data_IF_753115085528
#
_entry.id   IF_753115085528
#
_cell.length_a   1.000
_cell.length_b   1.000
_cell.length_c   1.000
_cell.angle_alpha   90.00
_cell.angle_beta   90.00
_cell.angle_gamma   90.00
#
_symmetry.space_group_name_H-M   'P 1'
#
loop_
_entity.id
_entity.type
_entity.pdbx_description
1 polymer ?
#
# COMPACT_ATOMS: atom_id res chain seq x y z
N UNK A 1 17.82 17.62 -10.18
CA UNK A 1 17.20 16.53 -8.65
C UNK A 1 16.04 17.65 -7.47
N UNK A 2 16.89 18.54 -7.00
CA UNK A 2 16.41 19.28 -6.23
C UNK A 2 15.29 19.80 -6.20
N UNK A 3 14.80 20.40 -7.00
CA UNK A 3 13.77 21.10 -7.81
C UNK A 3 12.57 19.84 -7.77
N UNK A 4 13.09 19.16 -8.15
CA UNK A 4 12.00 17.59 -8.79
C UNK A 4 11.82 16.75 -7.35
N UNK A 5 12.49 16.67 -6.24
CA UNK A 5 12.45 16.35 -5.02
C UNK A 5 11.01 17.18 -4.13
N UNK A 6 11.57 18.45 -4.20
CA UNK A 6 10.45 19.95 -4.02
C UNK A 6 9.01 19.71 -4.36
N UNK A 7 8.99 18.98 -5.68
CA UNK A 7 7.66 18.90 -6.67
C UNK A 7 7.38 17.87 -5.91
N UNK A 8 7.82 16.37 -6.14
CA UNK A 8 7.68 15.10 -5.57
C UNK A 8 6.81 15.44 -3.81
N UNK A 9 7.47 16.49 -3.37
CA UNK A 9 7.03 16.71 -2.07
C UNK A 9 5.52 17.83 -1.74
N UNK A 10 5.91 18.71 -2.30
CA UNK A 10 4.82 20.08 -1.96
C UNK A 10 3.73 19.58 -2.95
N UNK A 11 3.56 18.91 -4.16
CA UNK A 11 2.50 19.12 -4.62
C UNK A 11 1.80 17.54 -4.10
N UNK A 12 1.89 16.80 -3.66
CA UNK A 12 0.60 15.91 -2.92
C UNK A 12 0.38 17.01 -1.97
N UNK A 13 0.96 17.63 -1.02
CA UNK A 13 0.28 18.52 0.30
C UNK A 13 -0.07 20.05 -0.62
N UNK A 14 -0.27 20.44 -1.82
CA UNK A 14 -1.07 21.27 -2.15
C UNK A 14 -2.62 20.13 -3.03
N UNK A 15 -2.46 18.76 -3.11
CA UNK A 15 -3.46 18.44 -3.47
C UNK A 15 -4.26 17.67 -2.76
N UNK A 16 -4.22 17.62 -1.43
CA UNK A 16 -4.36 16.66 -0.52
C UNK A 16 -5.98 17.33 -0.29
N UNK A 17 -6.37 18.60 0.08
CA UNK A 17 -7.45 18.80 0.53
C UNK A 17 -8.70 18.86 -0.88
N UNK A 18 -8.40 19.64 -1.90
CA UNK A 18 -9.59 19.39 -2.83
C UNK A 18 -9.65 17.74 -3.14
N UNK A 19 -8.20 16.87 -3.11
CA UNK A 19 -9.04 15.51 -3.02
C UNK A 19 -9.50 14.80 -2.55
N UNK A 20 -9.05 15.19 -1.02
CA UNK A 20 -10.03 14.76 0.29
C UNK A 20 -11.36 14.89 0.03
N UNK A 21 -11.67 16.14 0.02
CA UNK A 21 -12.99 16.85 -0.33
C UNK A 21 -13.86 16.04 -1.46
N UNK A 22 -13.27 16.06 -2.58
CA UNK A 22 -13.97 15.44 -3.94
C UNK A 22 -14.00 13.91 -3.83
N UNK A 23 -12.68 13.09 -3.04
CA UNK A 23 -12.55 11.66 -3.25
C UNK A 23 -14.00 11.41 -2.14
N UNK A 24 -13.79 12.03 -1.21
CA UNK A 24 -15.12 11.48 0.23
C UNK A 24 -16.63 11.57 -0.48
N UNK A 25 -16.68 12.77 -0.98
CA UNK A 25 -18.08 12.97 -1.72
C UNK A 25 -18.37 11.96 -2.99
N UNK A 26 -17.22 11.44 -3.41
CA UNK A 26 -17.35 10.42 -4.42
C UNK A 26 -17.62 9.45 -4.28
N UNK A 27 -16.89 9.07 -3.12
CA UNK A 27 -16.87 7.37 -2.54
C UNK A 27 -18.24 7.45 -1.60
N UNK A 28 -18.59 7.98 -0.87
CA UNK A 28 -20.01 8.24 -0.20
C UNK A 28 -21.18 7.70 -1.52
N UNK A 29 -20.95 8.89 -2.30
CA UNK A 29 -21.94 8.62 -3.78
C UNK A 29 -22.13 7.33 -4.11
N UNK A 30 -20.95 6.41 -3.85
CA UNK A 30 -21.19 5.57 -4.21
C UNK A 30 -21.08 4.72 -3.50
N UNK A 31 -21.38 4.66 -2.20
CA UNK A 31 -21.33 3.98 -0.94
C UNK A 31 -20.71 2.79 -0.63
N UNK A 32 -19.09 3.56 -0.65
CA UNK A 32 -18.07 2.71 -0.31
C UNK A 32 -18.04 2.74 1.22
N UNK A 33 -19.42 2.24 1.89
CA UNK A 33 -18.97 2.17 3.44
C UNK A 33 -19.43 0.79 3.69
N UNK A 34 -18.13 0.54 4.79
CA UNK A 34 -17.68 -0.80 5.43
C UNK A 34 -17.91 -0.63 7.52
N UNK A 35 -17.89 -1.80 7.63
CA UNK A 35 -18.19 -1.58 8.80
C UNK A 35 -16.00 -1.88 9.42
N UNK A 36 -15.82 -1.27 10.37
CA UNK A 36 -14.66 -1.12 10.82
C UNK A 36 -14.72 -2.38 11.78
N UNK A 37 -13.32 -2.73 12.23
CA UNK A 37 -13.37 -3.51 13.29
C UNK A 37 -14.50 -3.22 14.89
N UNK A 38 -14.68 -2.20 15.05
CA UNK A 38 -15.50 -1.52 16.25
C UNK A 38 -17.12 -1.67 15.84
N UNK A 39 -17.66 -1.96 14.52
CA UNK A 39 -19.06 -2.29 13.78
C UNK A 39 -19.80 -1.05 13.80
N UNK A 40 -18.61 -0.06 13.13
CA UNK A 40 -19.33 1.26 13.11
C UNK A 40 -18.78 1.31 11.70
N UNK A 41 -19.96 2.15 10.71
CA UNK A 41 -19.76 1.95 9.18
C UNK A 41 -18.86 3.36 8.82
N UNK A 42 -17.67 2.63 8.33
CA UNK A 42 -16.73 4.00 8.07
C UNK A 42 -16.27 3.83 6.39
N UNK A 43 -16.20 4.74 5.53
CA UNK A 43 -15.84 5.11 4.35
C UNK A 43 -14.64 4.25 3.91
N UNK A 44 -14.36 3.28 2.97
CA UNK A 44 -13.63 2.33 3.13
C UNK A 44 -13.13 3.07 1.26
N UNK A 45 -11.91 2.35 0.73
CA UNK A 45 -11.28 2.84 -0.06
C UNK A 45 -10.69 4.54 -0.39
N UNK A 46 -10.18 4.39 0.91
CA UNK A 46 -9.78 6.01 1.01
C UNK A 46 -8.25 6.11 -0.04
N UNK A 47 -7.50 4.99 0.42
CA UNK A 47 -6.42 4.28 -1.16
C UNK A 47 -6.56 5.11 -2.30
N UNK A 48 -7.81 5.42 -2.79
CA UNK A 48 -7.95 5.89 -3.97
C UNK A 48 -7.60 7.62 -4.16
N UNK A 49 -7.42 8.19 -2.66
CA UNK A 49 -7.17 9.55 -2.58
C UNK A 49 -5.78 9.53 -2.91
N UNK A 50 -5.31 8.61 -1.69
CA UNK A 50 -3.59 8.28 -2.23
C UNK A 50 -3.27 8.18 -3.50
N UNK A 51 -3.94 7.29 -4.42
CA UNK A 51 -3.12 7.10 -5.61
C UNK A 51 -3.27 7.89 -6.37
N UNK A 52 -4.44 8.71 -6.51
CA UNK A 52 -5.04 9.86 -7.29
C UNK A 52 -4.10 10.95 -6.63
N UNK A 53 -3.68 11.55 -5.61
CA UNK A 53 -2.44 12.24 -5.44
C UNK A 53 -0.87 11.88 -5.91
N UNK A 54 -0.85 10.77 -5.71
CA UNK A 54 0.59 10.05 -6.22
C UNK A 54 0.98 9.94 -7.58
N UNK A 55 -0.71 9.50 -8.04
CA UNK A 55 -0.36 9.63 -10.13
C UNK A 55 -0.26 11.26 -10.69
N UNK A 56 -0.71 11.97 -9.99
CA UNK A 56 -0.91 13.49 -10.89
C UNK A 56 0.39 14.25 -10.28
N UNK A 57 1.07 13.75 -8.91
CA UNK A 57 2.14 14.47 -9.07
C UNK A 57 3.39 13.44 -9.66
N UNK A 58 3.46 12.13 -9.70
CA UNK A 58 3.91 11.29 -11.17
C UNK A 58 4.01 11.91 -12.77
N UNK A 59 2.79 11.89 -12.86
CA UNK A 59 2.36 12.30 -14.37
C UNK A 59 3.15 13.56 -14.24
N UNK A 60 3.03 14.72 -13.25
CA UNK A 60 3.93 16.15 -13.03
C UNK A 60 5.71 15.81 -13.71
N UNK A 61 5.55 14.87 -12.63
CA UNK A 61 7.16 14.58 -12.73
C UNK A 61 8.13 14.07 -13.68
N UNK A 62 7.23 13.12 -14.52
CA UNK A 62 7.68 12.85 -15.54
C UNK A 62 7.46 13.76 -16.89
N UNK A 63 6.36 14.83 -16.84
CA UNK A 63 6.22 15.63 -18.10
C UNK A 63 7.58 16.63 -17.75
N UNK A 64 8.09 16.76 -16.29
CA UNK A 64 9.03 17.55 -16.14
C UNK A 64 10.90 17.07 -16.51
N UNK A 65 10.95 15.57 -16.35
CA UNK A 65 11.73 14.49 -16.71
C UNK A 65 11.92 14.57 -18.53
N UNK A 66 10.71 14.60 -19.00
CA UNK A 66 11.13 14.53 -20.67
C UNK A 66 11.28 15.65 -21.14
N UNK A 67 10.96 17.14 -20.43
CA UNK A 67 10.97 18.36 -20.36
C UNK A 67 12.42 18.91 -20.46
N UNK A 68 12.55 18.08 -19.55
CA UNK A 68 14.80 18.43 -19.27
C UNK A 68 15.64 16.94 -20.11
N UNK A 69 14.84 16.73 -20.96
CA UNK A 69 15.48 15.13 -21.63
C UNK A 69 16.69 14.43 -20.71
N UNK A 70 15.58 14.30 -19.90
CA UNK A 70 16.39 13.10 -18.72
C UNK A 70 16.83 11.91 -19.13
N UNK A 71 17.47 10.74 -18.76
CA UNK A 71 17.79 9.53 -18.95
C UNK A 71 16.83 8.58 -19.45
N UNK A 72 16.70 7.88 -20.16
CA UNK A 72 15.78 6.66 -20.34
C UNK A 72 15.39 5.82 -19.40
N UNK A 73 16.45 5.34 -19.00
CA UNK A 73 16.03 4.26 -17.60
C UNK A 73 15.13 5.32 -17.05
N UNK A 74 16.04 6.42 -15.98
CA UNK A 74 14.85 6.84 -15.29
C UNK A 74 13.67 7.29 -15.26
N UNK A 75 12.86 7.66 -16.66
CA UNK A 75 11.70 7.96 -17.32
C UNK A 75 11.15 6.73 -17.60
N UNK A 76 11.62 5.25 -17.61
CA UNK A 76 11.00 4.08 -17.63
C UNK A 76 10.82 3.48 -16.10
N UNK A 77 11.61 3.89 -15.51
CA UNK A 77 11.14 3.41 -13.98
C UNK A 77 9.98 4.78 -13.35
N UNK A 78 10.10 5.82 -13.73
CA UNK A 78 8.15 6.57 -13.97
C UNK A 78 7.49 5.91 -14.78
N UNK A 79 7.40 5.13 -15.57
CA UNK A 79 6.48 5.12 -16.19
C UNK A 79 6.33 3.65 -15.61
N UNK A 80 7.13 2.83 -15.19
CA UNK A 80 7.00 1.08 -14.55
C UNK A 80 5.82 1.74 -13.64
N UNK A 81 7.02 2.91 -12.50
CA UNK A 81 6.26 2.91 -11.27
C UNK A 81 4.80 3.70 -11.10
N UNK A 82 4.56 4.47 -11.54
CA UNK A 82 3.05 4.83 -12.24
C UNK A 82 1.97 3.72 -12.63
N UNK A 83 2.44 3.15 -13.45
CA UNK A 83 1.51 1.86 -14.02
C UNK A 83 0.83 1.03 -13.47
N UNK A 84 2.43 0.44 -12.54
CA UNK A 84 2.12 -0.48 -11.82
C UNK A 84 1.14 -0.07 -10.54
N UNK A 85 1.39 1.18 -10.05
CA UNK A 85 0.74 1.54 -8.58
C UNK A 85 -0.78 1.50 -8.87
N UNK A 86 -1.04 2.00 -10.63
CA UNK A 86 -2.13 2.51 -11.17
C UNK A 86 -2.98 1.41 -11.18
N UNK A 87 -2.73 0.35 -11.69
CA UNK A 87 -2.69 -1.16 -11.55
C UNK A 87 -3.55 -2.16 -10.61
N UNK A 88 -2.75 -1.93 -9.72
CA UNK A 88 -2.46 -2.78 -8.44
C UNK A 88 -3.42 -1.75 -7.42
N UNK A 89 -3.70 -0.71 -7.57
CA UNK A 89 -4.66 -0.12 -7.10
C UNK A 89 -6.16 -0.51 -7.71
N UNK A 90 -6.03 -0.28 -8.98
CA UNK A 90 -7.11 -1.00 -9.57
C UNK A 90 -8.04 -2.20 -8.98
N UNK A 91 -6.78 -3.40 -9.01
CA UNK A 91 -7.41 -4.57 -8.44
C UNK A 91 -7.92 -4.53 -7.23
N UNK A 92 -7.06 -3.72 -6.16
CA UNK A 92 -7.69 -3.58 -5.06
C UNK A 92 -8.73 -2.87 -4.65
N UNK A 93 -9.37 -1.75 -5.90
CA UNK A 93 -10.62 -0.78 -5.68
C UNK A 93 -11.59 -1.95 -6.06
N UNK A 94 -11.26 -2.99 -7.45
CA UNK A 94 -12.29 -4.13 -7.74
C UNK A 94 -12.41 -4.56 -6.68
N UNK A 95 -11.96 -5.28 -5.41
CA UNK A 95 -11.98 -5.94 -3.90
C UNK A 95 -12.67 -5.31 -3.28
N UNK A 96 -12.74 -3.90 -2.83
CA UNK A 96 -13.35 -3.16 -1.97
C UNK A 96 -14.52 -2.46 -2.35
N UNK A 97 -15.56 -2.60 -3.67
CA UNK A 97 -16.31 -2.89 -4.12
C UNK A 97 -17.39 -3.82 -4.38
N UNK A 98 -16.20 -5.11 -4.23
CA UNK A 98 -17.14 -6.50 -4.53
C UNK A 98 -17.78 -6.14 -3.33
N UNK A 99 -19.04 -7.38 -3.40
CA UNK A 99 -19.93 -7.79 -1.82
C UNK A 99 -19.74 -9.07 -1.58
N UNK A 100 -18.68 -9.77 -2.64
CA UNK A 100 -18.39 -11.19 -2.18
C UNK A 100 -17.82 -11.95 -0.55
N UNK A 101 -18.41 -11.47 0.40
CA UNK A 101 -17.95 -11.56 2.10
C UNK A 101 -18.29 -13.01 2.25
N UNK A 102 -18.68 -13.83 0.88
CA UNK A 102 -18.19 -15.44 1.38
C UNK A 102 -17.02 -16.21 1.30
N UNK A 103 -15.99 -15.51 0.65
CA UNK A 103 -15.12 -16.01 0.28
C UNK A 103 -13.89 -16.04 0.96
N UNK A 104 -13.19 -16.14 1.83
CA UNK A 104 -12.00 -15.58 2.41
C UNK A 104 -11.16 -16.85 2.62
N UNK A 105 -9.74 -16.07 2.45
CA UNK A 105 -8.92 -17.44 2.11
C UNK A 105 -8.57 -17.45 0.85
N UNK A 106 -7.14 -18.13 0.28
CA UNK A 106 -6.92 -18.81 -1.15
C UNK A 106 -8.24 -20.03 -0.58
N UNK A 107 -7.84 -20.43 0.17
CA UNK A 107 -9.14 -22.29 0.44
C UNK A 107 -10.48 -21.77 -0.05
N UNK A 108 -10.89 -20.90 0.32
CA UNK A 108 -12.30 -20.13 0.47
C UNK A 108 -13.00 -20.24 -1.14
N UNK A 109 -11.54 -19.05 -1.79
CA UNK A 109 -12.02 -18.57 -3.74
C UNK A 109 -11.72 -19.77 -4.20
N UNK A 110 -10.77 -20.29 -3.78
CA UNK A 110 -10.82 -21.93 -4.35
C UNK A 110 -11.63 -22.90 -4.65
N UNK A 111 -12.36 -22.96 -3.41
CA UNK A 111 -13.44 -23.89 -3.35
C UNK A 111 -15.01 -23.30 -4.09
N UNK A 112 -15.02 -21.39 -4.02
CA UNK A 112 -16.08 -21.06 -4.52
C UNK A 112 -16.12 -21.37 -6.08
N UNK A 113 -14.57 -21.08 -6.66
CA UNK A 113 -14.35 -21.49 -8.34
C UNK A 113 -14.69 -22.97 -8.51
N UNK A 114 -13.73 -23.41 -7.84
CA UNK A 114 -14.40 -25.49 -7.95
C UNK A 114 -15.66 -25.80 -7.51
N UNK A 115 -16.74 -24.92 -7.21
CA UNK A 115 -17.80 -25.96 -6.76
C UNK A 115 -19.08 -24.80 -7.51
N UNK A 116 -18.88 -23.63 -7.36
CA UNK A 116 -19.82 -22.88 -8.30
C UNK A 116 -19.55 -22.27 -9.76
N UNK A 117 -18.09 -22.66 -9.92
CA UNK A 117 -17.28 -22.40 -11.44
C UNK A 117 -17.64 -20.74 -11.58
N UNK A 118 -17.87 -19.53 -10.46
CA UNK A 118 -17.61 -18.44 -10.17
C UNK A 118 -16.56 -17.65 -9.83
N UNK A 119 -16.00 -17.01 -10.56
CA UNK A 119 -14.56 -15.96 -10.59
C UNK A 119 -14.95 -15.47 -9.14
N UNK A 120 -14.93 -15.22 -8.14
CA UNK A 120 -14.97 -14.11 -6.88
C UNK A 120 -13.88 -12.88 -6.92
N UNK A 121 -14.40 -11.54 -7.07
CA UNK A 121 -13.18 -10.60 -6.77
C UNK A 121 -11.72 -10.88 -6.18
N UNK A 122 -11.31 -11.47 -5.32
CA UNK A 122 -10.05 -11.86 -4.86
C UNK A 122 -9.70 -13.17 -5.90
N UNK A 123 -9.85 -13.45 -6.60
CA UNK A 123 -9.27 -14.20 -7.79
C UNK A 123 -8.76 -13.39 -9.08
N UNK A 124 -9.99 -12.89 -9.55
CA UNK A 124 -9.63 -11.14 -10.19
C UNK A 124 -8.24 -10.65 -9.47
N UNK A 125 -8.47 -10.45 -8.67
CA UNK A 125 -7.51 -9.27 -7.87
C UNK A 125 -5.99 -10.21 -7.99
N UNK A 126 -5.97 -11.61 -7.49
CA UNK A 126 -4.74 -12.40 -7.46
C UNK A 126 -4.48 -12.25 -9.04
N UNK A 127 -4.84 -12.59 -10.17
CA UNK A 127 -5.07 -13.02 -11.26
C UNK A 127 -4.25 -11.77 -11.74
N UNK A 128 -4.71 -10.71 -11.80
CA UNK A 128 -4.29 -9.58 -12.40
C UNK A 128 -3.54 -8.72 -11.68
N UNK A 129 -3.17 -9.05 -10.50
CA UNK A 129 -2.01 -8.43 -9.98
C UNK A 129 -0.54 -9.42 -9.58
N UNK A 130 -1.20 -10.48 -9.77
CA UNK A 130 -0.14 -11.44 -10.89
C UNK A 130 0.91 -11.25 -11.70
N UNK A 131 -0.58 -11.30 -12.93
CA UNK A 131 0.06 -10.48 -14.54
C UNK A 131 0.93 -8.94 -14.59
N UNK A 132 0.30 -8.36 -13.65
CA UNK A 132 0.92 -7.21 -13.59
C UNK A 132 2.10 -7.00 -13.56
N UNK A 133 2.33 -8.00 -11.57
CA UNK A 133 4.03 -7.63 -11.27
C UNK A 133 4.69 -8.86 -12.44
N UNK A 134 4.33 -9.99 -13.25
CA UNK A 134 4.77 -10.86 -13.82
C UNK A 134 5.40 -9.62 -15.35
N UNK A 135 4.49 -8.57 -15.76
CA UNK A 135 4.83 -7.75 -16.91
C UNK A 135 6.07 -6.92 -16.50
N UNK A 136 5.80 -6.54 -15.50
CA UNK A 136 6.52 -5.15 -14.81
C UNK A 136 8.05 -5.86 -14.59
N UNK A 137 8.01 -6.88 -13.79
CA UNK A 137 9.59 -8.04 -13.27
C UNK A 137 10.67 -7.93 -14.55
N UNK A 138 10.06 -8.30 -15.92
CA UNK A 138 10.63 -8.72 -16.34
C UNK A 138 11.50 -7.17 -17.19
N UNK A 139 10.46 -6.54 -17.50
CA UNK A 139 11.30 -5.27 -18.17
C UNK A 139 11.87 -4.38 -17.29
N UNK A 140 11.95 -4.41 -15.73
CA UNK A 140 12.93 -4.39 -14.86
C UNK A 140 14.29 -5.26 -14.51
N UNK A 141 14.48 -6.10 -15.07
CA UNK A 141 15.36 -7.14 -14.95
C UNK A 141 16.09 -7.51 -16.11
N UNK A 142 17.84 -7.32 -15.66
CA UNK A 142 18.32 -8.28 -17.16
C UNK A 142 18.77 -9.14 -17.17
N UNK A 143 18.27 -10.07 -15.54
CA UNK A 143 18.54 -11.45 -16.54
C UNK A 143 17.32 -12.58 -15.72
N UNK A 144 16.97 -13.99 -15.94
CA UNK A 144 15.64 -14.29 -15.40
C UNK A 144 15.90 -14.57 -14.02
N UNK A 145 16.89 -15.24 -13.66
CA UNK A 145 16.60 -14.27 -12.17
C UNK A 145 16.40 -14.05 -11.25
N UNK A 146 16.79 -12.91 -12.09
CA UNK A 146 16.59 -11.54 -11.22
C UNK A 146 14.81 -11.23 -11.54
N UNK A 147 14.56 -11.52 -12.59
CA UNK A 147 13.08 -11.19 -13.30
C UNK A 147 12.33 -12.39 -12.44
N UNK A 148 12.65 -13.48 -11.71
CA UNK A 148 11.93 -14.42 -10.62
C UNK A 148 12.03 -13.56 -9.24
N UNK A 149 12.99 -12.81 -9.03
CA UNK A 149 12.95 -12.49 -7.43
C UNK A 149 12.05 -11.01 -7.50
N UNK A 150 12.38 -10.36 -8.71
CA UNK A 150 11.42 -9.55 -8.82
C UNK A 150 9.87 -9.41 -8.87
N UNK A 151 9.74 -10.57 -9.64
CA UNK A 151 8.17 -10.96 -9.94
C UNK A 151 7.36 -11.27 -8.72
N UNK A 152 8.71 -12.03 -7.57
CA UNK A 152 8.35 -12.49 -6.09
C UNK A 152 7.92 -11.17 -5.55
N UNK A 153 8.72 -10.10 -5.32
CA UNK A 153 8.51 -9.42 -4.36
C UNK A 153 7.14 -8.13 -4.99
N UNK A 154 7.22 -8.36 -6.68
CA UNK A 154 6.08 -7.02 -6.91
C UNK A 154 4.79 -8.19 -6.47
N UNK A 155 4.63 -9.06 -6.69
CA UNK A 155 3.46 -10.06 -6.32
C UNK A 155 3.60 -10.12 -5.31
N UNK A 156 4.11 -10.39 -4.47
CA UNK A 156 3.64 -10.35 -2.72
C UNK A 156 3.79 -9.55 -1.59
N UNK A 157 4.25 -8.28 -2.44
CA UNK A 157 4.41 -6.86 -1.08
C UNK A 157 3.18 -6.34 -1.41
N UNK A 158 2.18 -6.44 -1.88
CA UNK A 158 0.90 -5.81 -1.91
C UNK A 158 -0.16 -6.29 -0.55
N UNK A 159 0.33 -8.29 -0.64
CA UNK A 159 -0.37 -8.87 -0.11
C UNK A 159 -0.15 -8.54 1.56
N UNK A 160 1.76 -8.04 1.57
CA UNK A 160 1.93 -8.47 2.91
C UNK A 160 1.40 -7.25 3.28
N UNK A 161 1.19 -5.91 2.83
CA UNK A 161 0.75 -4.47 3.03
C UNK A 161 -0.92 -5.12 3.50
N UNK A 162 -1.86 -5.70 2.60
CA UNK A 162 -2.76 -6.12 2.89
C UNK A 162 -3.05 -6.96 4.30
N UNK A 163 -1.83 -7.98 4.50
CA UNK A 163 -2.32 -8.47 6.04
C UNK A 163 -2.39 -7.72 6.94
N UNK A 164 -1.59 -6.07 7.13
CA UNK A 164 -1.35 -5.27 8.00
C UNK A 164 -2.69 -4.84 8.46
N UNK A 165 -3.54 -4.52 7.03
CA UNK A 165 -4.64 -3.02 7.10
C UNK A 165 -5.64 -3.60 7.75
N UNK A 166 -5.62 -4.84 8.58
CA UNK A 166 -6.97 -5.03 9.58
C UNK A 166 -6.95 -3.80 10.94
N UNK A 167 -6.11 -3.16 10.95
CA UNK A 167 -6.07 -2.42 12.41
C UNK A 167 -6.17 -0.48 11.58
N UNK A 168 -6.57 0.36 12.32
CA UNK A 168 -6.40 1.81 11.46
C UNK A 168 -4.88 1.90 11.57
N UNK A 169 -4.59 2.64 10.80
CA UNK A 169 -2.84 3.34 10.40
C UNK A 169 -2.11 2.34 10.85
N UNK A 170 -2.24 0.92 10.60
CA UNK A 170 -1.13 -0.33 10.82
C UNK A 170 -0.43 -0.22 9.69
N UNK A 171 -1.51 -0.79 8.20
CA UNK A 171 -0.55 -0.56 6.93
C UNK A 171 0.46 0.38 6.64
N UNK A 172 -0.10 1.73 7.05
CA UNK A 172 0.65 3.12 6.69
C UNK A 172 1.89 2.70 7.76
N UNK A 173 1.94 2.59 8.35
CA UNK A 173 3.58 2.43 9.51
C UNK A 173 4.43 1.05 9.16
N UNK A 174 4.05 -0.04 8.48
CA UNK A 174 4.37 -0.87 7.89
C UNK A 174 5.12 -0.67 6.57
N UNK A 175 4.35 0.39 5.69
CA UNK A 175 4.83 0.45 4.70
C UNK A 175 5.68 1.98 4.74
N UNK A 176 5.89 2.55 5.77
CA UNK A 176 6.99 3.24 6.36
C UNK A 176 7.80 2.38 6.78
N UNK A 177 8.25 1.55 7.18
CA UNK A 177 9.26 0.69 7.92
C UNK A 177 9.78 -0.20 6.70
N UNK A 178 9.03 -0.74 6.06
CA UNK A 178 9.76 -0.92 4.78
C UNK A 178 10.45 -0.76 3.94
N UNK A 179 9.52 0.55 3.59
CA UNK A 179 10.20 1.73 2.43
C UNK A 179 11.67 2.14 3.27
N UNK A 180 11.61 2.58 4.55
CA UNK A 180 12.67 3.22 4.99
C UNK A 180 13.66 1.86 5.07
N UNK A 181 13.53 0.76 5.71
CA UNK A 181 14.52 -0.54 5.18
C UNK A 181 14.66 -0.22 4.21
N UNK A 182 13.86 -0.14 2.97
CA UNK A 182 14.70 -0.30 1.61
C UNK A 182 15.59 0.86 1.33
N UNK A 183 15.15 2.05 1.50
CA UNK A 183 15.81 3.40 1.26
C UNK A 183 17.56 2.89 2.09
N UNK A 184 17.30 2.90 3.23
CA UNK A 184 18.77 2.66 4.06
C UNK A 184 19.90 1.64 3.33
N UNK A 185 18.95 0.73 2.75
CA UNK A 185 19.94 -0.45 2.37
C UNK A 185 20.18 -0.15 0.77
N UNK A 186 19.57 0.62 0.09
CA UNK A 186 20.17 1.52 -1.20
C UNK A 186 20.82 2.66 -1.01
N UNK A 187 21.04 3.69 0.31
CA UNK A 187 21.82 4.43 0.32
C UNK A 187 23.21 3.72 0.74
N UNK A 188 23.12 2.67 1.07
CA UNK A 188 24.28 2.13 1.94
C UNK A 188 25.07 0.68 0.70
N UNK A 189 24.34 0.40 -0.58
CA UNK A 189 24.77 -0.27 -1.35
C UNK A 189 25.07 0.13 -2.55
N UNK A 190 24.12 1.13 -3.15
CA UNK A 190 23.92 1.85 -4.20
C UNK A 190 24.55 3.34 -3.95
N UNK A 191 24.49 3.85 -3.09
CA UNK A 191 25.20 5.09 -2.55
C UNK A 191 24.04 5.86 -2.80
N UNK A 192 24.17 7.26 -2.07
CA UNK A 192 23.12 8.14 -1.59
C UNK A 192 22.28 8.73 -3.05
N UNK A 193 23.46 9.51 -3.94
CA UNK A 193 23.22 9.95 -5.29
C UNK A 193 21.82 8.98 -6.30
N UNK A 194 22.71 7.90 -6.10
CA UNK A 194 21.62 6.82 -6.92
C UNK A 194 20.19 6.61 -6.19
N UNK A 195 20.51 6.25 -5.15
CA UNK A 195 19.00 5.80 -4.14
C UNK A 195 17.97 7.08 -4.18
N UNK A 196 18.79 8.47 -4.09
CA UNK A 196 17.65 9.65 -4.19
C UNK A 196 17.16 9.81 -5.89
N UNK A 197 17.57 9.38 -6.79
CA UNK A 197 16.69 9.40 -8.20
C UNK A 197 15.85 8.16 -8.26
N UNK A 198 15.93 7.09 -7.78
CA UNK A 198 14.96 6.06 -7.25
C UNK A 198 13.76 6.33 -6.92
N UNK A 199 13.93 7.13 -5.91
CA UNK A 199 13.14 8.08 -4.45
C UNK A 199 11.97 8.62 -5.30
N UNK A 200 12.74 9.22 -6.30
CA UNK A 200 11.81 10.21 -6.74
C UNK A 200 10.33 10.13 -7.46
N UNK A 201 9.95 9.22 -7.84
CA UNK A 201 8.86 8.62 -8.17
C UNK A 201 7.98 7.96 -6.54
N UNK A 202 9.42 7.61 -5.73
CA UNK A 202 8.38 6.78 -4.40
C UNK A 202 7.71 8.21 -3.26
N UNK A 203 8.85 9.22 -3.62
CA UNK A 203 7.94 10.58 -2.67
C UNK A 203 6.35 10.74 -3.03
N UNK A 204 6.04 10.82 -3.67
CA UNK A 204 4.70 11.23 -4.27
C UNK A 204 3.78 10.64 -2.97
N UNK A 205 4.07 8.97 -3.04
CA UNK A 205 3.12 8.15 -2.39
C UNK A 205 3.44 8.13 -1.32
N UNK A 206 4.99 8.26 -0.90
CA UNK A 206 5.43 8.41 0.66
C UNK A 206 4.50 9.71 1.45
N UNK A 207 4.59 10.83 0.87
CA UNK A 207 3.69 12.32 1.85
C UNK A 207 2.19 11.98 1.49
N UNK A 208 1.83 11.16 0.41
CA UNK A 208 0.45 10.75 0.45
C UNK A 208 -0.16 9.73 1.40
N UNK A 209 1.05 8.79 1.91
CA UNK A 209 0.51 8.41 3.02
C UNK A 209 0.82 8.99 4.73
N UNK A 210 1.66 9.84 4.41
CA UNK A 210 1.16 10.65 6.07
C UNK A 210 0.17 11.66 5.81
N UNK A 211 -0.55 12.21 4.53
CA UNK A 211 -1.28 13.03 4.63
C UNK A 211 -2.90 12.36 4.98
N UNK A 212 -2.95 11.12 4.36
CA UNK A 212 -3.84 9.76 4.56
C UNK A 212 -3.69 9.64 6.16
N UNK A 213 -2.73 9.42 6.46
CA UNK A 213 -2.44 8.56 7.87
C UNK A 213 -3.58 9.19 9.11
N UNK A 214 -3.60 10.22 9.58
CA UNK A 214 -4.39 10.87 10.44
C UNK A 214 -5.88 10.59 10.15
N UNK A 215 -6.34 10.61 8.68
CA UNK A 215 -7.33 9.87 8.72
C UNK A 215 -8.47 8.76 8.80
N UNK A 216 -7.29 7.98 8.45
CA UNK A 216 -7.17 6.22 8.79
C UNK A 216 -6.23 5.83 10.39
N UNK A 217 -6.09 6.53 10.89
CA UNK A 217 -5.87 6.41 12.64
C UNK A 217 -6.80 6.92 12.89
N UNK A 218 -7.99 7.81 12.92
CA UNK A 218 -8.71 8.62 13.39
C UNK A 218 -10.34 7.65 12.71
N UNK A 219 -10.05 6.62 12.40
CA UNK A 219 -10.82 5.48 11.77
C UNK A 219 -12.25 6.74 11.18
N UNK A 220 -11.77 7.37 10.56
CA UNK A 220 -12.85 8.18 9.39
C UNK A 220 -12.75 7.82 8.17
N UNK A 221 -11.66 7.19 7.43
CA UNK A 221 -11.42 6.65 5.80
C UNK A 221 -10.65 5.43 6.27
N UNK A 222 -11.31 4.23 6.23
CA UNK A 222 -9.96 3.23 6.23
C UNK A 222 -9.36 3.25 4.32
N UNK A 223 -7.96 2.72 4.83
CA UNK A 223 -7.45 2.52 3.48
C UNK A 223 -7.81 1.66 2.49
N UNK A 224 -8.55 0.39 3.10
CA UNK A 224 -8.80 -0.49 1.88
C UNK A 224 -7.94 -1.26 0.96
N UNK A 225 -8.32 -2.24 0.53
CA UNK A 225 -7.39 -2.94 -0.38
C UNK A 225 -6.74 -2.25 -1.61
N UNK A 226 -7.53 -1.07 -1.76
CA UNK A 226 -7.23 -0.01 -2.93
C UNK A 226 -5.75 0.51 -2.65
N UNK A 227 -5.38 1.09 -1.43
CA UNK A 227 -4.23 1.94 -0.82
C UNK A 227 -2.83 0.52 -0.87
N UNK A 228 -3.78 -0.52 0.40
CA UNK A 228 -3.07 -1.32 0.65
C UNK A 228 -2.19 -1.52 -0.39
N UNK A 229 -2.63 -2.27 -1.43
CA UNK A 229 -2.04 -3.25 -3.22
C UNK A 229 -0.84 -1.77 -3.45
N UNK A 230 -1.82 -0.13 -3.75
CA UNK A 230 -0.35 0.32 -4.27
C UNK A 230 0.67 1.07 -3.01
N UNK A 231 0.27 0.70 -1.88
CA UNK A 231 1.41 0.87 -0.45
C UNK A 231 2.42 0.01 -0.98
N UNK A 232 2.13 -1.10 -0.99
CA UNK A 232 2.70 -2.57 -0.99
C UNK A 232 3.39 -2.85 -2.53
N UNK A 233 2.40 -2.30 -3.38
CA UNK A 233 3.60 -2.66 -5.10
C UNK A 233 4.66 -0.86 -4.53
N UNK A 234 4.62 0.01 -4.06
CA UNK A 234 5.57 0.62 -3.94
C UNK A 234 6.65 0.29 -3.01
N UNK A 235 6.54 -0.59 -2.04
CA UNK A 235 7.75 -1.56 -1.06
C UNK A 235 8.19 -2.32 -2.08
N UNK A 236 7.89 -3.10 -3.01
CA UNK A 236 8.28 -4.08 -3.81
C UNK A 236 8.55 -3.58 -5.04
N UNK A 237 8.53 -2.16 -5.55
CA UNK A 237 9.14 -1.36 -6.54
C UNK A 237 10.44 -0.80 -5.92
N UNK A 238 10.25 -0.27 -4.68
CA UNK A 238 11.67 0.70 -4.21
C UNK A 238 12.75 -0.73 -4.00
N UNK A 239 12.35 -2.20 -3.43
CA UNK A 239 13.03 -2.88 -3.41
C UNK A 239 13.83 -3.48 -4.58
N UNK A 240 13.11 -3.67 -5.55
CA UNK A 240 13.82 -3.90 -7.31
C UNK A 240 14.75 -2.98 -7.33
N UNK A 241 14.16 -1.98 -7.78
CA UNK A 241 15.20 -0.52 -8.20
C UNK A 241 16.39 -0.15 -7.36
N UNK A 242 16.12 -0.35 -5.96
CA UNK A 242 17.03 0.58 -5.08
C UNK A 242 17.90 -0.35 -4.54
N UNK A 243 17.65 -1.79 -4.12
CA UNK A 243 18.55 -2.70 -3.67
C UNK A 243 18.92 -4.10 -4.91
N UNK A 244 20.28 -4.30 -4.31
CA UNK A 244 21.10 -5.42 -5.20
C UNK A 244 20.55 -6.90 -4.84
N UNK A 245 20.57 -7.68 -5.67
CA UNK A 245 19.71 -9.13 -5.54
C UNK A 245 19.75 -10.00 -4.47
N UNK A 246 20.89 -9.92 -3.63
CA UNK A 246 20.63 -10.66 -2.12
C UNK A 246 20.34 -10.03 -1.51
N UNK A 247 19.78 -8.89 -0.99
CA UNK A 247 18.96 -8.09 -0.39
C UNK A 247 17.57 -8.08 -1.53
N UNK A 248 17.12 -8.27 -2.36
CA UNK A 248 15.78 -8.66 -2.66
C UNK A 248 14.96 -9.76 -2.67
N UNK A 249 16.67 -11.13 -2.55
CA UNK A 249 16.47 -12.29 -2.34
C UNK A 249 15.46 -12.81 -1.32
N UNK A 250 16.38 -11.72 0.14
CA UNK A 250 16.45 -12.10 1.52
C UNK A 250 15.40 -11.32 1.88
N UNK A 251 14.63 -10.64 1.07
CA UNK A 251 13.21 -9.78 1.45
C UNK A 251 12.13 -10.83 0.75
N UNK A 252 12.37 -10.75 -0.14
CA UNK A 252 11.07 -12.47 -0.91
C UNK A 252 11.59 -13.31 0.34
N UNK A 253 12.27 -13.93 0.64
CA UNK A 253 12.24 -15.28 1.68
C UNK A 253 11.56 -14.68 2.99
N UNK A 254 11.75 -13.43 3.51
CA UNK A 254 11.06 -12.84 4.58
C UNK A 254 9.53 -12.40 4.24
N UNK A 255 9.09 -12.15 3.38
CA UNK A 255 7.55 -12.15 2.75
C UNK A 255 6.79 -13.02 2.38
N UNK A 256 7.53 -14.09 2.05
CA UNK A 256 7.23 -15.51 1.68
C UNK A 256 7.24 -16.01 3.52
N UNK A 257 7.97 -16.23 4.02
CA UNK A 257 7.80 -16.46 5.68
C UNK A 257 6.31 -15.45 6.40
N UNK A 258 6.35 -14.62 5.58
CA UNK A 258 5.02 -13.84 6.34
C UNK A 258 4.20 -14.31 5.96
N UNK A 259 3.94 -14.41 4.94
CA UNK A 259 2.90 -14.86 4.12
C UNK A 259 2.28 -16.45 4.52
N UNK A 260 3.38 -17.06 4.91
CA UNK A 260 3.02 -18.96 5.28
C UNK A 260 2.70 -18.58 6.51
N UNK A 261 3.05 -17.77 7.42
CA UNK A 261 3.06 -17.45 9.01
C UNK A 261 1.40 -17.08 9.32
N UNK A 262 0.47 -16.28 8.05
CA UNK A 262 -0.67 -15.78 8.22
C UNK A 262 -1.55 -16.41 8.10
N UNK A 263 -1.55 -17.86 7.22
CA UNK A 263 -2.42 -19.05 7.61
C UNK A 263 -2.73 -19.73 9.12
N UNK A 264 -1.26 -19.86 9.51
CA UNK A 264 -1.47 -20.78 10.84
C UNK A 264 -1.49 -19.53 11.54
N UNK A 265 -1.16 -18.13 12.10
CA UNK A 265 -1.20 -17.28 13.39
C UNK A 265 -1.99 -15.94 12.28
N UNK A 266 -3.42 -15.34 13.79
CA UNK A 266 -3.10 -14.13 13.25
C UNK A 266 -1.79 -13.08 14.07
N UNK A 267 -1.63 -12.09 13.20
CA UNK A 267 -1.08 -11.34 13.18
C UNK A 267 -1.20 -9.79 14.48
N UNK A 268 -2.94 -9.98 14.02
CA UNK A 268 -3.38 -8.53 15.25
C UNK A 268 -3.37 -9.76 16.67
N UNK A 269 -3.10 -10.76 17.15
CA UNK A 269 -3.29 -11.61 18.25
C UNK A 269 -1.74 -11.53 19.02
N UNK A 270 -0.38 -11.73 17.97
CA UNK A 270 0.89 -11.33 17.77
C UNK A 270 1.20 -10.38 18.71
N UNK A 271 0.79 -9.24 17.56
CA UNK A 271 0.97 -7.67 18.19
C UNK A 271 0.61 -7.49 19.68
N UNK A 272 -0.87 -7.87 19.79
CA UNK A 272 -1.61 -7.19 20.98
C UNK A 272 -0.84 -7.95 21.99
N UNK A 273 0.12 -9.42 22.02
CA UNK A 273 0.54 -9.69 23.09
C UNK A 273 2.19 -9.21 23.05
N UNK A 274 2.54 -8.35 22.19
CA UNK A 274 4.28 -8.17 22.29
C UNK A 274 4.02 -6.47 22.97
N UNK A 275 4.09 -6.52 24.10
CA UNK A 275 3.99 -5.05 24.66
C UNK A 275 4.57 -4.08 23.91
N UNK A 276 5.61 -4.12 23.19
CA UNK A 276 6.67 -2.98 22.15
C UNK A 276 5.96 -2.89 21.18
N UNK A 277 5.28 -4.03 20.48
CA UNK A 277 4.43 -4.03 18.90
C UNK A 277 3.50 -3.59 19.03
N UNK A 278 2.38 -3.75 20.37
CA UNK A 278 1.28 -3.23 20.91
C UNK A 278 1.14 -1.68 21.00
N UNK A 279 1.87 -1.27 21.65
CA UNK A 279 2.92 0.27 21.85
C UNK A 279 2.95 0.76 20.58
N UNK A 280 3.85 0.24 19.68
CA UNK A 280 3.93 1.23 18.03
C UNK A 280 2.66 0.80 17.07
N UNK A 281 1.39 0.20 17.39
CA UNK A 281 0.38 -0.29 17.01
C UNK A 281 -0.54 0.56 17.48
N UNK A 282 -0.27 1.38 18.55
CA UNK A 282 -1.77 1.50 19.23
C UNK A 282 -0.94 3.52 18.68
N UNK A 283 0.17 3.96 18.74
CA UNK A 283 0.67 5.17 18.22
C UNK A 283 0.06 5.57 17.15
N UNK A 284 -0.20 6.83 17.25
CA UNK A 284 -0.94 7.62 16.50
C UNK A 284 -2.51 7.68 16.17
N UNK A 285 -3.55 6.47 16.97
CA UNK A 285 -4.71 6.11 16.81
C UNK A 285 -5.30 7.55 17.71
N UNK A 286 -6.46 8.02 17.30
CA UNK A 286 -7.59 8.40 18.43
C UNK A 286 -7.59 7.87 19.36
N UNK A 287 -7.36 8.54 20.29
CA UNK A 287 -7.89 7.46 21.86
C UNK A 287 -9.23 6.58 22.02
N UNK A 288 -8.81 5.41 21.54
CA UNK A 288 -9.58 4.52 22.59
C UNK A 288 -10.39 4.14 23.37
N UNK A 289 -9.11 5.23 24.16
CA UNK A 289 -9.11 5.79 25.63
C UNK A 289 -10.75 6.48 26.01
N UNK A 290 -10.48 7.79 24.91
CA UNK A 290 -11.70 8.60 25.57
C UNK A 290 -12.89 8.30 25.38
N UNK A 291 -13.46 7.17 24.40
CA UNK A 291 -14.62 7.27 24.43
C UNK A 291 -14.86 5.66 25.23
N UNK A 292 -14.18 4.82 25.75
CA UNK A 292 -14.64 4.20 26.74
C UNK A 292 -14.88 5.31 27.84
N UNK A 293 -14.25 5.95 28.55
CA UNK A 293 -13.97 6.15 29.50
C UNK A 293 -15.86 7.22 29.69
N UNK A 294 -15.98 7.82 28.60
CA UNK A 294 -17.14 8.69 28.54
C UNK A 294 -18.48 7.59 28.21
N UNK A 295 -18.39 6.98 27.73
CA UNK A 295 -19.39 5.53 27.83
C UNK A 295 -19.52 4.43 29.28
N UNK A 296 -17.95 4.77 29.84
CA UNK A 296 -18.61 3.93 31.43
C UNK A 296 -19.03 5.29 32.12
N UNK A 297 -18.71 6.29 32.28
CA UNK A 297 -19.11 7.47 33.01
C UNK A 297 -20.42 7.74 32.72
N UNK A 298 -21.13 7.57 32.68
CA UNK A 298 -22.44 7.78 31.98
C UNK A 298 -23.66 6.38 32.65
N UNK A 299 -22.94 5.47 32.58
CA UNK A 299 -23.74 4.32 33.35
C UNK A 299 -23.93 4.15 34.68
N UNK A 300 -23.45 5.17 35.85
CA UNK A 300 -23.53 5.36 37.06
C UNK A 300 -24.49 6.39 37.52
N UNK A 301 -25.35 7.17 36.56
CA UNK A 301 -26.07 7.95 37.39
C UNK A 301 -27.84 7.49 36.96
N UNK A 302 -27.96 6.26 37.27
CA UNK A 302 -29.57 6.47 37.66
C UNK A 302 -29.94 5.55 38.72
#
# INVERSE_FOLDING_TARGET
MMLMMLVAVVFPLVLDRPLHKIGTQKLNAMGMNRFNYDREPVLTAGGLILVCSSAITGIVLIGFLLLRGAKSELLLHGFLFLTGMITMAFWGWRDDRASDRDAKGFRGHFGVLWRERRMTSGMWKLIGGTSTAFCLSFSLSNSLWAGIVSFGLLALSPNIINLFDLRPARAIKVFWGLTAIAGAFGIWTIGAGTAMANWIFLMPIFVASMLMFPHDAGGKIMLGDTGANALGFAVGFSLVIGTPIYVQASMLVLFLCLQVTAEFCSFSRVIEQVGWLRRLDQWGRAAEAENKKNQTGTSGLV
#
